data_IF_906051107897
#
_entry.id   IF_906051107897
#
_cell.length_a   1.000
_cell.length_b   1.000
_cell.length_c   1.000
_cell.angle_alpha   90.00
_cell.angle_beta   90.00
_cell.angle_gamma   90.00
#
_symmetry.space_group_name_H-M   'P 1'
#
loop_
_entity.id
_entity.type
_entity.pdbx_description
1 polymer ?
#
# COMPACT_ATOMS: atom_id res chain seq x y z
N UNK A 1 -18.28 42.60 25.66
CA UNK A 1 -18.36 41.19 25.88
C UNK A 1 -17.67 40.42 26.34
N UNK A 2 -17.22 40.07 27.55
CA UNK A 2 -16.34 39.44 27.68
C UNK A 2 -16.22 37.95 27.73
N UNK A 3 -15.51 37.91 26.33
CA UNK A 3 -15.62 35.76 26.08
C UNK A 3 -14.97 34.72 27.00
N UNK A 4 -15.90 34.43 27.26
CA UNK A 4 -15.39 33.21 28.48
C UNK A 4 -14.36 32.61 28.03
N UNK A 5 -13.46 32.78 28.88
CA UNK A 5 -12.09 32.35 29.46
C UNK A 5 -12.30 31.19 29.92
N UNK A 6 -11.81 29.96 29.35
CA UNK A 6 -11.69 28.49 30.15
C UNK A 6 -10.65 28.19 29.80
N UNK A 7 -9.30 27.50 30.41
CA UNK A 7 -7.83 26.98 31.13
C UNK A 7 -7.95 26.01 29.46
N UNK A 8 -9.10 25.16 29.25
CA UNK A 8 -9.15 24.06 27.62
C UNK A 8 -8.70 24.45 26.71
N UNK A 9 -8.92 26.13 26.23
CA UNK A 9 -8.35 26.75 25.44
C UNK A 9 -7.05 27.01 25.39
N UNK A 10 -6.03 27.08 26.19
CA UNK A 10 -4.66 27.33 26.12
C UNK A 10 -4.10 25.51 26.20
N UNK A 11 -4.31 24.61 26.36
CA UNK A 11 -4.20 23.44 25.85
C UNK A 11 -3.84 23.19 25.00
N UNK A 12 -2.74 22.94 24.69
CA UNK A 12 -2.55 22.21 23.28
C UNK A 12 -2.19 20.74 23.01
N UNK A 13 -2.92 19.80 23.01
CA UNK A 13 -2.76 18.27 23.33
C UNK A 13 -1.38 18.11 22.21
N UNK A 14 -0.36 17.86 22.88
CA UNK A 14 0.67 17.04 21.82
C UNK A 14 0.43 15.81 21.80
N UNK A 15 -0.38 15.98 20.28
CA UNK A 15 -1.06 14.70 19.48
C UNK A 15 0.44 14.48 17.87
N UNK A 16 0.71 13.52 17.82
CA UNK A 16 1.28 13.41 16.24
C UNK A 16 0.46 12.14 15.51
N UNK A 17 0.47 12.84 13.98
CA UNK A 17 -0.14 12.04 13.14
C UNK A 17 1.24 11.18 12.65
N UNK A 18 1.24 9.74 13.20
CA UNK A 18 2.23 9.36 12.31
C UNK A 18 1.64 9.12 10.46
N UNK A 19 2.52 9.14 9.69
CA UNK A 19 2.26 9.25 8.02
C UNK A 19 3.06 8.41 7.66
N UNK A 20 2.79 7.72 6.43
CA UNK A 20 3.21 7.23 5.68
C UNK A 20 3.48 7.55 3.76
N UNK A 21 4.41 7.72 3.25
CA UNK A 21 4.35 8.39 1.95
C UNK A 21 3.16 8.12 1.25
N UNK A 22 2.95 6.43 0.77
CA UNK A 22 2.10 6.04 0.20
C UNK A 22 1.06 5.78 0.61
N UNK A 23 0.08 6.14 2.04
CA UNK A 23 -0.85 6.20 2.05
C UNK A 23 -1.17 7.96 2.28
N UNK A 24 -2.47 8.02 2.01
CA UNK A 24 -3.21 9.28 2.18
C UNK A 24 -3.62 9.43 3.29
N UNK A 25 -4.27 9.11 4.16
CA UNK A 25 -4.83 8.82 4.96
C UNK A 25 -3.54 8.84 6.18
N UNK A 26 -3.24 9.68 7.36
CA UNK A 26 -2.35 8.92 8.43
C UNK A 26 -2.58 7.44 8.99
N UNK A 27 -1.19 6.73 9.51
CA UNK A 27 -1.65 4.90 9.84
C UNK A 27 -1.98 4.75 11.35
N UNK A 28 -1.58 6.38 11.88
CA UNK A 28 -1.82 6.14 13.59
C UNK A 28 -1.34 7.46 14.09
N UNK A 29 -2.17 7.29 15.34
CA UNK A 29 -1.74 8.70 15.91
C UNK A 29 -1.06 8.64 17.49
N UNK A 30 0.04 9.48 17.64
CA UNK A 30 0.66 9.31 19.21
C UNK A 30 0.60 10.30 20.18
N UNK A 31 -0.23 10.01 20.83
CA UNK A 31 -0.27 11.47 22.19
C UNK A 31 0.57 10.97 23.48
N UNK A 32 1.31 12.56 23.77
CA UNK A 32 2.18 12.34 25.05
C UNK A 32 1.28 12.78 25.88
N UNK A 33 1.38 12.00 26.79
CA UNK A 33 0.82 11.90 28.06
C UNK A 33 1.72 12.16 29.35
N UNK A 34 1.74 12.88 30.48
CA UNK A 34 1.66 13.65 31.79
C UNK A 34 1.39 12.84 33.04
N UNK A 35 2.17 11.94 33.55
CA UNK A 35 1.30 11.82 35.08
C UNK A 35 1.99 12.11 36.00
N UNK A 36 1.25 12.54 37.40
CA UNK A 36 1.45 13.10 38.75
C UNK A 36 2.05 14.43 38.94
N UNK A 37 2.25 14.13 40.41
CA UNK A 37 3.07 15.87 40.68
C UNK A 37 4.89 15.84 40.05
N UNK A 38 5.49 14.84 39.82
CA UNK A 38 6.47 14.41 39.28
C UNK A 38 6.40 13.48 37.97
N UNK A 39 5.98 14.58 36.73
CA UNK A 39 5.27 13.54 35.45
C UNK A 39 6.59 12.60 34.59
N UNK A 40 5.80 11.09 35.00
CA UNK A 40 6.31 10.68 33.92
C UNK A 40 5.78 10.33 32.46
N UNK A 41 6.50 10.57 31.54
CA UNK A 41 5.89 11.03 30.19
C UNK A 41 5.91 9.55 29.73
N UNK A 42 4.42 9.49 29.38
CA UNK A 42 3.97 8.39 28.63
C UNK A 42 3.44 8.65 27.08
N UNK A 43 3.40 7.76 26.35
CA UNK A 43 3.17 7.82 25.07
C UNK A 43 2.08 6.86 24.48
N UNK A 44 0.92 7.41 24.46
CA UNK A 44 -0.58 6.23 23.64
C UNK A 44 -0.38 6.41 22.01
N UNK A 45 0.17 5.15 21.83
CA UNK A 45 -0.58 4.75 20.67
C UNK A 45 -1.76 4.34 20.00
N UNK A 46 -2.54 4.95 19.44
CA UNK A 46 -3.99 4.43 18.63
C UNK A 46 -3.30 4.55 16.88
N UNK A 47 -4.33 3.72 16.69
CA UNK A 47 -4.64 3.61 15.04
C UNK A 47 -5.25 4.79 14.85
N UNK A 48 -5.73 5.26 13.38
CA UNK A 48 -5.77 5.44 12.59
C UNK A 48 -7.29 5.77 12.55
N UNK A 49 -8.56 6.68 12.86
CA UNK A 49 -9.54 6.83 12.13
C UNK A 49 -9.68 8.18 12.33
N UNK A 50 -10.74 9.16 11.40
CA UNK A 50 -11.16 10.08 11.18
C UNK A 50 -12.38 10.65 12.59
N UNK A 51 -13.23 9.56 12.84
CA UNK A 51 -13.82 9.22 14.00
C UNK A 51 -12.89 8.92 15.04
N UNK A 52 -12.70 9.94 16.29
CA UNK A 52 -11.98 9.35 16.83
C UNK A 52 -12.41 8.26 18.14
N UNK A 53 -13.31 7.89 18.14
CA UNK A 53 -14.00 6.64 18.78
C UNK A 53 -13.65 5.39 18.24
N UNK A 54 -13.66 5.66 16.95
CA UNK A 54 -12.89 4.23 16.01
C UNK A 54 -11.72 3.99 16.37
N UNK A 55 -10.67 4.74 16.99
CA UNK A 55 -9.73 4.30 16.98
C UNK A 55 -9.39 3.23 18.37
N UNK A 56 -8.49 2.70 17.64
CA UNK A 56 -8.01 1.43 18.13
C UNK A 56 -6.95 1.84 19.21
N UNK A 57 -6.75 1.13 20.82
CA UNK A 57 -5.26 1.53 21.72
C UNK A 57 -4.91 0.35 21.01
N UNK A 58 -3.33 0.82 20.72
CA UNK A 58 -2.17 -0.37 20.42
C UNK A 58 -1.34 -0.25 21.67
N UNK A 59 -1.19 0.53 22.36
CA UNK A 59 -0.96 0.78 24.11
C UNK A 59 -0.28 1.65 24.41
N UNK A 60 0.40 1.75 25.21
CA UNK A 60 0.79 3.03 26.09
C UNK A 60 2.13 2.35 25.90
N UNK A 61 3.49 3.40 25.88
CA UNK A 61 4.58 3.02 25.70
C UNK A 61 5.85 4.29 26.28
N UNK A 62 6.88 4.02 27.08
CA UNK A 62 8.02 4.89 27.84
C UNK A 62 8.59 6.19 26.51
N UNK A 63 8.89 5.98 25.27
CA UNK A 63 9.11 6.53 24.54
C UNK A 63 8.49 6.54 23.35
N UNK A 64 8.45 7.89 22.18
CA UNK A 64 7.44 7.86 21.35
C UNK A 64 7.97 7.49 19.87
N UNK A 65 9.34 6.91 20.20
CA UNK A 65 10.05 5.44 18.93
C UNK A 65 9.35 4.27 19.00
N UNK A 66 9.14 3.87 20.14
CA UNK A 66 8.40 2.24 20.59
C UNK A 66 6.76 2.57 20.58
N UNK A 67 6.16 3.63 20.16
CA UNK A 67 5.06 4.11 20.55
C UNK A 67 4.59 3.94 18.41
N UNK A 68 5.57 5.06 17.94
CA UNK A 68 5.69 4.87 16.12
C UNK A 68 6.26 3.66 15.76
N UNK A 69 6.85 2.82 16.19
CA UNK A 69 7.08 1.06 15.71
C UNK A 69 6.00 0.97 15.95
N UNK A 70 4.84 0.74 17.04
CA UNK A 70 3.98 -0.43 17.57
C UNK A 70 2.64 0.28 16.63
N UNK A 71 2.45 1.83 15.93
CA UNK A 71 1.90 1.84 14.81
C UNK A 71 2.13 1.70 13.34
N UNK A 72 3.22 1.14 13.18
CA UNK A 72 3.89 1.00 12.24
C UNK A 72 3.79 -0.35 11.53
N UNK A 73 3.93 -1.40 12.67
CA UNK A 73 3.51 -2.77 13.28
C UNK A 73 2.28 -3.16 12.98
N UNK A 74 1.05 -2.46 13.59
CA UNK A 74 -0.38 -2.37 12.72
C UNK A 74 -0.75 -2.18 11.67
N UNK A 75 -0.03 -1.22 11.28
CA UNK A 75 -0.15 -0.93 9.52
C UNK A 75 -0.02 -2.03 8.96
N UNK A 76 1.45 -2.50 8.89
CA UNK A 76 2.28 -3.87 7.90
C UNK A 76 0.80 -4.81 7.78
N UNK A 77 0.35 -5.37 9.46
CA UNK A 77 -0.44 -6.15 9.43
C UNK A 77 -1.73 -6.53 8.79
N UNK A 78 -2.18 -4.76 9.06
CA UNK A 78 -3.67 -4.48 8.75
C UNK A 78 -3.36 -4.50 6.86
N UNK A 79 -2.36 -3.85 6.46
CA UNK A 79 -2.32 -3.53 5.16
C UNK A 79 -1.96 -5.34 4.75
N UNK A 80 -1.14 -6.43 5.25
CA UNK A 80 -1.33 -7.51 4.79
C UNK A 80 -2.50 -7.89 4.35
N UNK A 81 -3.12 -8.21 5.77
CA UNK A 81 -4.42 -8.76 5.76
C UNK A 81 -5.59 -8.34 4.70
N UNK A 82 -5.34 -6.88 4.21
CA UNK A 82 -6.27 -6.27 2.67
C UNK A 82 -5.96 -7.46 1.90
N UNK A 83 -4.28 -6.90 1.23
CA UNK A 83 -3.71 -7.68 0.08
C UNK A 83 -4.07 -9.10 0.21
N UNK A 84 -4.45 -9.69 1.55
CA UNK A 84 -4.59 -11.42 1.05
C UNK A 84 -5.86 -11.64 0.94
N UNK A 85 -6.81 -10.72 1.20
CA UNK A 85 -8.32 -10.58 1.15
C UNK A 85 -9.26 -10.63 -0.17
N UNK A 86 -7.87 -9.64 -0.81
CA UNK A 86 -8.19 -8.70 -2.19
C UNK A 86 -7.76 -9.90 -3.27
N UNK A 87 -6.98 -10.79 -2.84
CA UNK A 87 -5.98 -12.19 -3.61
C UNK A 87 -7.21 -13.12 -3.84
N UNK A 88 -7.58 -13.53 -2.48
CA UNK A 88 -8.98 -14.57 -2.26
C UNK A 88 -9.93 -14.32 -2.94
N UNK A 89 -10.46 -13.25 -3.21
CA UNK A 89 -11.49 -12.16 -3.68
C UNK A 89 -11.11 -12.32 -5.43
N UNK A 90 -10.02 -12.06 -5.93
CA UNK A 90 -9.66 -11.99 -7.48
C UNK A 90 -9.81 -13.71 -7.63
N UNK A 91 -9.48 -14.73 -6.94
CA UNK A 91 -9.49 -15.60 -7.11
C UNK A 91 -10.56 -16.74 -7.23
N UNK A 92 -11.67 -16.07 -6.21
CA UNK A 92 -13.30 -16.91 -6.15
C UNK A 92 -14.02 -15.89 -7.67
N UNK A 93 -13.35 -14.26 -7.96
CA UNK A 93 -14.50 -14.38 -9.40
C UNK A 93 -13.59 -14.71 -10.16
N UNK A 94 -12.65 -15.50 -10.75
CA UNK A 94 -11.77 -16.03 -11.88
C UNK A 94 -12.57 -17.62 -11.50
N UNK A 95 -12.40 -17.88 -10.41
CA UNK A 95 -13.55 -19.30 -10.56
C UNK A 95 -15.23 -19.00 -10.66
N UNK A 96 -15.47 -18.44 -10.47
CA UNK A 96 -16.85 -18.02 -10.89
C UNK A 96 -17.35 -17.68 -12.23
N UNK A 97 -16.00 -16.80 -12.87
CA UNK A 97 -16.06 -16.61 -14.48
C UNK A 97 -15.19 -16.78 -14.66
N UNK A 98 -14.94 -18.37 -15.35
CA UNK A 98 -13.20 -19.34 -15.99
C UNK A 98 -13.32 -17.98 -17.51
N UNK A 99 -12.19 -18.08 -17.93
CA UNK A 99 -11.79 -17.44 -18.80
C UNK A 99 -12.17 -18.66 -20.00
N UNK A 100 -13.00 -17.86 -21.63
CA UNK A 100 -13.30 -18.98 -22.44
C UNK A 100 -12.63 -19.89 -22.48
N UNK A 101 -12.60 -20.91 -22.88
CA UNK A 101 -12.35 -22.44 -22.69
C UNK A 101 -12.16 -21.56 -24.28
N UNK A 102 -10.05 -21.56 -24.42
CA UNK A 102 -9.71 -21.48 -26.13
C UNK A 102 -10.33 -22.72 -27.31
N UNK A 103 -10.57 -22.11 -28.01
CA UNK A 103 -11.56 -23.63 -28.78
C UNK A 103 -10.30 -24.60 -28.86
N UNK A 104 -10.80 -25.57 -29.46
CA UNK A 104 -10.26 -26.94 -29.41
C UNK A 104 -9.55 -26.41 -31.13
N UNK A 105 -8.31 -27.05 -31.53
CA UNK A 105 -7.81 -26.95 -32.54
C UNK A 105 -7.59 -25.39 -33.54
N UNK A 106 -6.35 -24.94 -33.53
CA UNK A 106 -5.35 -24.89 -34.16
C UNK A 106 -3.79 -25.29 -33.62
N UNK A 107 -3.86 -26.76 -34.06
CA UNK A 107 -2.66 -27.03 -33.55
C UNK A 107 -1.42 -26.46 -34.50
N UNK A 108 -0.12 -25.81 -33.56
CA UNK A 108 0.67 -24.97 -34.16
C UNK A 108 1.06 -26.47 -34.58
N UNK A 109 1.04 -26.68 -36.20
CA UNK A 109 2.10 -28.22 -36.47
C UNK A 109 3.50 -27.34 -36.94
N UNK A 110 4.39 -27.75 -35.92
CA UNK A 110 5.85 -27.47 -35.58
C UNK A 110 6.49 -28.73 -36.60
N UNK A 111 6.33 -28.32 -38.18
CA UNK A 111 6.50 -29.42 -39.05
C UNK A 111 7.80 -28.47 -39.98
N UNK A 112 9.05 -29.54 -39.15
CA UNK A 112 10.10 -29.34 -40.09
C UNK A 112 10.03 -29.68 -41.64
N UNK A 113 10.57 -28.59 -41.86
CA UNK A 113 10.80 -29.11 -43.50
C UNK A 113 11.40 -28.16 -43.93
N UNK A 114 13.16 -27.72 -44.36
CA UNK A 114 13.99 -28.35 -45.53
C UNK A 114 13.03 -28.72 -46.80
N UNK A 115 12.62 -27.12 -47.43
CA UNK A 115 12.68 -27.13 -48.45
C UNK A 115 12.33 -25.79 -49.26
N UNK A 116 12.61 -24.93 -49.43
CA UNK A 116 12.57 -23.52 -50.15
C UNK A 116 14.00 -23.09 -50.56
N UNK A 117 14.20 -23.67 -51.21
CA UNK A 117 14.89 -23.08 -52.21
C UNK A 117 14.85 -23.07 -53.67
N UNK A 118 14.57 -21.26 -54.30
CA UNK A 118 14.87 -21.30 -55.67
C UNK A 118 13.52 -21.21 -56.03
N UNK A 119 12.91 -20.16 -56.75
CA UNK A 119 13.69 -19.16 -57.58
C UNK A 119 12.31 -18.24 -57.87
N UNK A 120 12.63 -16.86 -57.96
CA UNK A 120 12.63 -15.73 -59.22
C UNK A 120 13.55 -14.32 -59.05
N UNK A 121 14.41 -15.12 -59.33
CA UNK A 121 15.75 -13.62 -59.34
C UNK A 121 14.57 -12.72 -60.59
N UNK A 122 15.14 -11.01 -60.15
CA UNK A 122 15.68 -10.09 -60.80
C UNK A 122 16.14 -8.71 -60.23
N UNK A 123 17.05 -8.65 -60.08
CA UNK A 123 17.99 -7.32 -60.09
C UNK A 123 17.70 -6.26 -60.54
N UNK A 124 17.97 -5.49 -59.33
CA UNK A 124 19.04 -4.04 -59.48
C UNK A 124 18.68 -2.92 -58.86
N UNK A 125 19.89 -2.05 -57.93
CA UNK A 125 21.13 -2.34 -58.17
C UNK A 125 21.76 -1.14 -57.13
N UNK A 126 22.62 -1.76 -56.47
CA UNK A 126 23.60 -0.84 -55.66
C UNK A 126 24.38 0.05 -56.53
N UNK A 127 24.70 1.57 -56.29
CA UNK A 127 26.15 1.60 -55.46
C UNK A 127 25.82 2.27 -54.12
N UNK A 128 26.36 1.92 -52.75
CA UNK A 128 28.37 1.94 -52.75
C UNK A 128 28.92 3.01 -52.85
N UNK A 129 28.75 3.78 -51.54
CA UNK A 129 29.79 5.22 -51.26
C UNK A 129 30.21 5.98 -51.94
N UNK A 130 30.74 7.21 -50.82
CA UNK A 130 32.06 7.90 -50.63
C UNK A 130 32.02 8.92 -51.76
N UNK A 131 32.89 10.04 -51.55
CA UNK A 131 34.14 10.43 -50.60
C UNK A 131 33.56 11.42 -49.56
#
# INVERSE_FOLDING_TARGET
MVGDWHPFRLADPVEWYIRYPVSVPPIGVVRRLEFGIKPDVWFRAVTWSEESARRRLLGYFATPEDAAAAVWQAYLVESRAQHEQAAKRADRLRATNPPPSLPPERGVLLSDSRDYALTTMTRLHLPEDAP
#
